data_IF_263203197064
#
_entry.id   IF_263203197064
#
_cell.length_a   1.000
_cell.length_b   1.000
_cell.length_c   1.000
_cell.angle_alpha   90.00
_cell.angle_beta   90.00
_cell.angle_gamma   90.00
#
_symmetry.space_group_name_H-M   'P 1'
#
loop_
_entity.id
_entity.type
_entity.pdbx_description
1 polymer ?
#
# COMPACT_ATOMS: atom_id res chain seq x y z
N UNK A 1 5.83 -10.74 1.97
CA UNK A 1 5.85 -9.11 1.73
C UNK A 1 5.12 -8.58 0.71
N UNK A 2 4.16 -8.01 0.89
CA UNK A 2 3.19 -7.53 -0.21
C UNK A 2 3.85 -5.64 -0.60
N UNK A 3 4.18 -6.05 -2.07
CA UNK A 3 4.66 -4.83 -2.71
C UNK A 3 3.14 -4.15 -3.39
N UNK A 4 2.56 -3.37 -3.03
CA UNK A 4 1.24 -2.81 -2.96
C UNK A 4 1.55 -2.58 -4.48
N UNK A 5 0.47 -2.36 -5.13
CA UNK A 5 0.35 -2.30 -6.91
C UNK A 5 1.19 -2.86 -7.62
N UNK A 6 2.17 -3.96 -7.89
CA UNK A 6 3.18 -4.63 -8.36
C UNK A 6 2.40 -5.63 -9.01
N UNK A 7 1.47 -5.80 -9.17
CA UNK A 7 0.83 -6.87 -9.98
C UNK A 7 0.91 -6.62 -11.62
N UNK A 8 0.74 -8.01 -12.69
CA UNK A 8 0.65 -7.69 -14.35
C UNK A 8 -0.47 -8.95 -14.82
N UNK A 9 -0.51 -8.36 -15.67
CA UNK A 9 -1.36 -9.37 -16.18
C UNK A 9 -3.34 -8.90 -16.64
N UNK A 10 -4.25 -9.83 -16.82
CA UNK A 10 -5.41 -9.16 -17.15
C UNK A 10 -5.91 -8.47 -16.18
N UNK A 11 -6.11 -8.85 -14.68
CA UNK A 11 -6.73 -8.14 -13.56
C UNK A 11 -5.46 -7.67 -12.12
N UNK A 12 -4.77 -6.76 -12.62
CA UNK A 12 -3.72 -6.26 -11.61
C UNK A 12 -4.52 -5.63 -10.81
N UNK A 13 -5.43 -5.53 -10.57
CA UNK A 13 -6.06 -4.45 -9.34
C UNK A 13 -6.50 -5.84 -8.76
N UNK A 14 -6.68 -6.55 -8.84
CA UNK A 14 -7.39 -7.56 -7.87
C UNK A 14 -6.09 -8.54 -7.09
N UNK A 15 -5.27 -8.39 -6.97
CA UNK A 15 -3.79 -9.17 -6.59
C UNK A 15 -3.59 -8.63 -5.66
N UNK A 16 -3.67 -7.11 -4.94
CA UNK A 16 -3.44 -7.22 -3.16
C UNK A 16 -4.45 -7.46 -2.87
N UNK A 17 -5.91 -7.23 -2.88
CA UNK A 17 -6.76 -8.13 -2.10
C UNK A 17 -6.47 -9.70 -2.16
N UNK A 18 -6.32 -10.52 -2.97
CA UNK A 18 -6.46 -11.84 -3.15
C UNK A 18 -4.96 -12.07 -1.53
N UNK A 19 -3.86 -11.53 -1.75
CA UNK A 19 -2.89 -12.01 -0.74
C UNK A 19 -3.21 -11.30 0.69
N UNK A 20 -4.09 -10.21 0.76
CA UNK A 20 -4.30 -9.38 1.99
C UNK A 20 -4.49 -10.37 3.67
N UNK A 21 -5.09 -11.53 3.32
CA UNK A 21 -4.88 -12.62 4.38
C UNK A 21 -3.51 -13.15 4.92
N UNK A 22 -2.78 -12.95 4.13
CA UNK A 22 -1.33 -13.74 3.95
C UNK A 22 -0.38 -12.58 4.50
N UNK A 23 -0.58 -11.74 4.21
CA UNK A 23 0.28 -10.22 4.53
C UNK A 23 0.70 -10.32 5.93
N UNK A 24 2.14 -10.26 6.26
CA UNK A 24 2.58 -9.66 7.17
C UNK A 24 3.34 -8.59 7.26
N UNK A 25 4.22 -7.96 6.17
CA UNK A 25 4.61 -6.36 5.91
C UNK A 25 3.96 -6.35 4.27
N UNK A 26 4.24 -4.98 4.67
CA UNK A 26 4.23 -3.60 3.11
C UNK A 26 4.89 -2.89 2.18
N UNK A 27 5.01 -2.67 1.35
CA UNK A 27 6.23 -1.89 1.18
C UNK A 27 4.90 -1.20 -0.14
N UNK A 28 5.12 0.56 0.15
CA UNK A 28 4.67 1.48 -0.69
C UNK A 28 5.37 2.17 -1.52
N UNK A 29 5.23 2.44 -2.73
CA UNK A 29 6.01 3.62 -3.45
C UNK A 29 5.82 4.66 -4.50
N UNK A 30 6.09 5.25 -4.97
CA UNK A 30 5.93 6.56 -5.78
C UNK A 30 4.94 6.23 -6.74
N UNK A 31 4.79 5.20 -7.58
CA UNK A 31 4.15 4.69 -8.44
C UNK A 31 2.48 4.32 -8.02
N UNK A 32 2.30 4.62 -6.81
CA UNK A 32 1.00 3.63 -7.03
C UNK A 32 -0.28 5.19 -7.03
N UNK A 33 -1.09 4.91 -7.39
CA UNK A 33 -2.62 5.54 -7.37
C UNK A 33 -3.00 5.58 -6.25
N UNK A 34 -3.98 6.84 -5.86
CA UNK A 34 -3.97 7.09 -4.45
C UNK A 34 -5.27 6.08 -4.30
N UNK A 35 -6.39 5.19 -5.48
CA UNK A 35 -7.06 4.20 -5.69
C UNK A 35 -6.72 3.08 -5.06
N UNK A 36 -5.72 2.75 -5.63
CA UNK A 36 -4.94 1.69 -5.34
C UNK A 36 -4.27 1.29 -4.03
N UNK A 37 -3.86 2.84 -3.62
CA UNK A 37 -3.36 2.76 -2.24
C UNK A 37 -4.85 2.59 -1.41
N UNK A 38 -5.71 3.46 -1.84
CA UNK A 38 -6.79 2.98 -0.70
C UNK A 38 -7.42 1.58 -0.33
N UNK A 39 -7.77 0.95 -1.75
CA UNK A 39 -8.45 -0.25 -2.09
C UNK A 39 -7.03 -1.38 -0.97
N UNK A 40 -5.68 -1.13 -1.47
CA UNK A 40 -5.08 -1.85 -0.31
C UNK A 40 -4.68 -1.84 0.95
N UNK A 41 -4.78 -0.74 1.76
CA UNK A 41 -5.08 0.21 2.71
C UNK A 41 -6.85 -0.84 3.30
N UNK A 42 -7.85 -0.63 2.66
CA UNK A 42 -9.05 -1.36 3.10
C UNK A 42 -9.02 -3.13 2.69
N UNK A 43 -8.65 -3.68 2.01
CA UNK A 43 -8.84 -4.82 1.91
C UNK A 43 -7.26 -5.76 3.17
N UNK A 44 -6.37 -5.00 3.48
CA UNK A 44 -5.71 -5.15 4.69
C UNK A 44 -6.29 -5.16 5.81
N UNK A 45 -6.65 -4.03 6.19
CA UNK A 45 -7.73 -3.87 7.09
C UNK A 45 -9.02 -4.85 7.36
N UNK A 46 -9.93 -5.08 6.33
CA UNK A 46 -10.81 -5.94 6.10
C UNK A 46 -10.06 -7.72 6.33
N UNK A 47 -9.00 -8.04 6.34
CA UNK A 47 -8.32 -9.22 6.92
C UNK A 47 -7.62 -8.92 8.01
N UNK A 48 -7.69 -7.50 9.10
CA UNK A 48 -7.18 -7.78 10.25
C UNK A 48 -5.48 -7.97 9.93
N UNK A 49 -5.13 -6.84 9.15
CA UNK A 49 -4.00 -6.82 9.30
C UNK A 49 -3.38 -6.01 10.02
N UNK A 50 -2.58 -5.65 11.09
CA UNK A 50 -2.41 -4.64 12.54
C UNK A 50 -0.74 -4.43 11.78
N UNK A 51 0.05 -4.67 11.09
CA UNK A 51 1.74 -4.42 10.79
C UNK A 51 1.28 -3.13 10.10
N UNK A 52 2.69 -2.49 9.54
CA UNK A 52 3.19 -1.08 9.81
C UNK A 52 2.91 -1.06 8.09
N UNK A 53 2.31 0.27 7.50
CA UNK A 53 2.47 0.51 6.20
C UNK A 53 4.10 1.24 5.80
N UNK A 54 5.07 -0.02 5.33
CA UNK A 54 6.33 1.23 5.06
C UNK A 54 6.60 1.42 3.51
N UNK A 55 7.47 2.46 3.14
CA UNK A 55 7.72 2.96 2.34
C UNK A 55 9.14 2.46 1.61
N UNK A 56 8.99 1.87 0.75
CA UNK A 56 10.84 1.78 -0.35
C UNK A 56 10.45 1.74 -1.62
N UNK A 57 11.58 2.77 -1.67
CA UNK A 57 11.75 3.64 -3.04
C UNK A 57 13.52 3.53 -3.18
N UNK A 58 13.68 3.61 -3.88
CA UNK A 58 15.09 3.54 -4.78
C UNK A 58 15.27 5.09 -5.03
N UNK A 59 15.40 5.99 -4.06
CA UNK A 59 15.60 7.67 -4.33
C UNK A 59 16.83 8.15 -3.34
N UNK A 60 17.28 9.33 -4.01
CA UNK A 60 18.01 10.38 -2.97
C UNK A 60 17.52 11.36 -2.47
N UNK A 61 16.14 11.23 -2.80
CA UNK A 61 15.56 12.78 -2.27
C UNK A 61 14.75 12.35 -1.42
N UNK A 62 14.41 13.26 -0.10
CA UNK A 62 14.18 12.70 1.04
C UNK A 62 12.16 12.89 0.93
N UNK A 63 12.11 14.04 0.32
CA UNK A 63 10.57 14.69 -0.60
C UNK A 63 9.63 13.10 -0.65
N UNK A 64 10.28 12.16 -1.83
CA UNK A 64 9.45 11.40 -2.40
C UNK A 64 9.00 10.32 -1.66
N UNK A 65 9.35 9.87 -0.32
CA UNK A 65 8.90 8.80 0.42
C UNK A 65 8.82 9.60 1.72
N UNK A 66 8.43 10.96 1.81
CA UNK A 66 7.36 11.74 2.47
C UNK A 66 6.15 12.23 1.82
N UNK A 67 6.14 12.26 1.13
CA UNK A 67 4.82 12.63 0.05
C UNK A 67 3.97 10.73 -0.13
N UNK A 68 4.52 9.87 -0.28
CA UNK A 68 3.96 8.59 0.10
C UNK A 68 3.53 8.49 1.62
N UNK A 69 4.43 8.56 2.67
CA UNK A 69 4.15 8.54 4.45
C UNK A 69 2.78 9.62 4.31
N UNK A 70 2.82 10.75 3.47
CA UNK A 70 1.66 11.70 3.86
C UNK A 70 0.15 11.39 3.59
N UNK A 71 0.15 10.74 2.06
CA UNK A 71 -1.01 9.79 1.57
C UNK A 71 -1.28 8.71 2.26
N UNK A 72 -0.63 7.51 3.32
CA UNK A 72 -0.98 6.84 3.75
C UNK A 72 -1.47 7.52 5.17
N UNK A 73 -0.99 8.32 5.33
CA UNK A 73 -0.99 8.89 7.07
C UNK A 73 -2.69 9.66 6.99
N UNK A 74 -3.08 9.83 5.86
CA UNK A 74 -4.09 10.87 5.66
C UNK A 74 -5.13 9.60 5.38
N UNK A 75 -4.77 8.68 4.44
CA UNK A 75 -5.75 7.45 4.01
C UNK A 75 -5.92 6.41 5.54
N UNK A 76 -5.13 6.31 6.47
CA UNK A 76 -5.16 6.08 7.87
C UNK A 76 -6.35 6.78 8.66
N UNK A 77 -5.82 8.34 8.67
CA UNK A 77 -6.51 9.15 9.55
C UNK A 77 -8.15 9.15 9.04
N UNK A 78 -8.59 8.88 7.80
CA UNK A 78 -10.06 9.02 7.32
C UNK A 78 -10.57 7.32 7.85
N UNK A 79 -10.01 6.83 8.42
CA UNK A 79 -10.50 5.16 9.01
C UNK A 79 -10.26 4.92 10.41
N UNK A 80 -10.18 5.62 11.26
CA UNK A 80 -10.00 5.89 12.49
C UNK A 80 -11.82 6.34 13.02
#
# INVERSE_FOLDING_TARGET
LLHVGRWHGDDPDAGDALVARWTMHTHFSTGISDQSLENAIDALRANGYSGCYSVEIATTRYSEPAIVIAKLRDADERRR
#
